data_IF_033086483438
#
_entry.id   IF_033086483438
#
_cell.length_a   1.000
_cell.length_b   1.000
_cell.length_c   1.000
_cell.angle_alpha   90.00
_cell.angle_beta   90.00
_cell.angle_gamma   90.00
#
_symmetry.space_group_name_H-M   'P 1'
#
loop_
_entity.id
_entity.type
_entity.pdbx_description
1 polymer ?
#
# COMPACT_ATOMS: atom_id res chain seq x y z
N UNK A 1 -29.60 -81.50 23.11
CA UNK A 1 -28.04 -81.57 22.48
C UNK A 1 -27.89 -80.52 22.19
N UNK A 2 -26.56 -80.06 22.42
CA UNK A 2 -25.33 -79.03 22.11
C UNK A 2 -25.95 -77.48 21.56
N UNK A 3 -25.72 -76.68 22.20
CA UNK A 3 -24.38 -76.13 22.22
C UNK A 3 -24.32 -75.14 21.08
N UNK A 4 -24.21 -73.84 20.60
CA UNK A 4 -23.15 -72.78 21.25
C UNK A 4 -23.66 -71.20 21.36
N UNK A 5 -23.45 -70.75 22.17
CA UNK A 5 -23.08 -69.15 22.28
C UNK A 5 -22.42 -68.52 21.78
N UNK A 6 -22.32 -67.33 21.22
CA UNK A 6 -21.54 -66.70 20.27
C UNK A 6 -22.13 -65.01 20.58
N UNK A 7 -21.77 -64.18 21.55
CA UNK A 7 -21.59 -63.08 21.99
C UNK A 7 -20.78 -62.27 20.91
N UNK A 8 -20.89 -61.36 19.78
CA UNK A 8 -19.71 -60.66 19.19
C UNK A 8 -19.70 -59.34 19.85
N UNK A 9 -18.88 -58.51 20.10
CA UNK A 9 -18.53 -57.46 20.86
C UNK A 9 -18.61 -56.03 20.16
N UNK A 10 -18.99 -54.90 19.95
CA UNK A 10 -18.13 -53.86 20.09
C UNK A 10 -17.66 -53.45 18.95
N UNK A 11 -17.16 -52.78 18.24
CA UNK A 11 -16.48 -51.91 18.04
C UNK A 11 -16.33 -50.69 16.54
N UNK A 12 -16.71 -49.65 16.25
CA UNK A 12 -16.04 -48.76 15.42
C UNK A 12 -16.92 -49.40 13.80
N UNK A 13 -17.30 -48.35 12.76
CA UNK A 13 -16.71 -47.24 12.61
C UNK A 13 -17.95 -45.85 12.21
N UNK A 14 -18.17 -45.09 13.06
CA UNK A 14 -18.19 -43.72 12.93
C UNK A 14 -17.23 -43.07 11.74
N UNK A 15 -16.99 -43.34 10.78
CA UNK A 15 -16.83 -42.87 9.49
C UNK A 15 -17.42 -41.24 9.56
N UNK A 16 -16.84 -40.54 10.48
CA UNK A 16 -16.62 -38.88 10.08
C UNK A 16 -15.67 -38.76 9.25
N UNK A 17 -16.61 -38.72 7.94
CA UNK A 17 -15.75 -38.18 7.03
C UNK A 17 -15.47 -36.64 7.35
N UNK A 18 -13.96 -36.92 7.98
CA UNK A 18 -12.99 -35.31 7.55
C UNK A 18 -13.29 -35.01 6.08
N UNK A 19 -14.07 -34.53 6.13
CA UNK A 19 -13.54 -33.63 5.02
C UNK A 19 -12.55 -32.84 5.21
N UNK A 20 -11.41 -32.49 4.73
CA UNK A 20 -10.48 -30.96 5.08
C UNK A 20 -11.32 -29.84 4.49
N UNK A 21 -12.08 -29.09 5.61
CA UNK A 21 -12.79 -28.06 5.80
C UNK A 21 -11.51 -27.18 5.32
N UNK A 22 -11.46 -27.08 4.00
CA UNK A 22 -10.70 -25.82 3.08
C UNK A 22 -11.36 -24.82 3.49
N UNK A 23 -10.43 -24.30 5.21
CA UNK A 23 -11.48 -22.90 5.58
C UNK A 23 -10.81 -22.05 4.65
N UNK A 24 -11.88 -21.50 4.48
CA UNK A 24 -12.08 -20.08 3.59
C UNK A 24 -10.81 -19.25 3.59
N UNK A 25 -9.88 -19.41 3.21
CA UNK A 25 -8.61 -18.45 3.71
C UNK A 25 -9.16 -17.12 4.21
N UNK A 26 -9.14 -16.70 5.36
CA UNK A 26 -9.28 -15.56 6.05
C UNK A 26 -7.81 -15.21 5.04
N UNK A 27 -8.03 -13.97 4.52
CA UNK A 27 -6.64 -13.49 3.75
C UNK A 27 -5.43 -13.24 4.58
N UNK A 28 -4.97 -14.16 5.56
CA UNK A 28 -4.08 -13.67 6.73
C UNK A 28 -3.37 -12.41 6.05
N UNK A 29 -3.63 -11.42 7.02
CA UNK A 29 -3.39 -10.42 7.46
C UNK A 29 -1.73 -10.14 7.33
N UNK A 30 -0.79 -9.73 7.25
CA UNK A 30 0.78 -9.83 7.28
C UNK A 30 0.31 -9.37 9.18
N UNK A 31 1.32 -10.09 9.08
CA UNK A 31 1.54 -9.95 10.90
C UNK A 31 1.74 -8.77 11.53
N UNK A 32 2.08 -7.98 11.26
CA UNK A 32 2.21 -5.93 11.32
C UNK A 32 1.15 -5.92 12.25
N UNK A 33 1.27 -5.47 13.42
CA UNK A 33 -0.11 -4.51 13.97
C UNK A 33 0.47 -3.45 13.99
N UNK A 34 -0.64 -2.45 14.78
CA UNK A 34 -0.02 -0.78 15.14
C UNK A 34 0.38 -0.76 16.58
N UNK A 35 0.22 -2.57 16.81
CA UNK A 35 0.96 -2.45 17.89
C UNK A 35 2.94 -2.03 17.96
N UNK A 36 3.07 -2.37 16.77
CA UNK A 36 4.68 -2.42 16.57
C UNK A 36 5.37 -1.61 15.76
N UNK A 37 4.34 -1.04 15.47
CA UNK A 37 4.77 0.50 14.66
C UNK A 37 3.93 2.00 15.22
N UNK A 38 4.29 2.72 15.82
CA UNK A 38 3.36 3.76 16.64
C UNK A 38 3.97 4.89 15.75
N UNK A 39 3.65 5.31 14.64
CA UNK A 39 3.26 6.47 14.25
C UNK A 39 2.85 7.34 14.25
N UNK A 40 2.46 7.61 15.72
CA UNK A 40 1.96 8.91 16.45
C UNK A 40 3.33 9.34 17.06
N UNK A 41 3.82 8.38 17.16
CA UNK A 41 5.53 8.35 17.96
C UNK A 41 6.96 8.64 16.95
N UNK A 42 6.69 7.71 16.09
CA UNK A 42 7.98 8.15 15.12
C UNK A 42 8.02 8.99 13.77
N UNK A 43 6.70 9.72 13.97
CA UNK A 43 6.67 10.88 12.80
C UNK A 43 6.27 12.31 13.80
N UNK A 44 7.49 13.16 12.67
CA UNK A 44 7.05 14.52 13.70
C UNK A 44 6.03 14.86 13.56
N UNK A 45 5.09 15.76 14.25
CA UNK A 45 4.17 16.57 14.35
C UNK A 45 3.93 16.96 13.13
N UNK A 46 2.48 17.21 12.10
CA UNK A 46 2.46 18.10 11.12
C UNK A 46 2.62 19.70 11.28
N UNK A 47 3.12 20.17 10.30
CA UNK A 47 3.15 21.67 10.38
C UNK A 47 1.95 22.53 11.13
N UNK A 48 1.76 23.16 11.91
CA UNK A 48 0.50 23.97 12.29
C UNK A 48 0.17 24.59 11.46
N UNK A 49 -1.52 24.75 11.40
CA UNK A 49 -2.37 25.55 10.81
C UNK A 49 -1.98 26.99 10.98
N UNK A 50 -1.93 27.78 10.12
CA UNK A 50 -1.39 28.87 10.25
C UNK A 50 0.00 29.63 10.45
N UNK A 51 0.60 28.41 10.90
CA UNK A 51 2.21 28.57 10.38
C UNK A 51 2.94 29.26 9.39
N UNK A 52 4.48 29.35 9.81
CA UNK A 52 5.18 29.85 8.44
C UNK A 52 5.28 29.06 7.27
N UNK A 53 5.63 27.45 8.07
CA UNK A 53 5.94 26.30 7.39
C UNK A 53 4.34 25.90 6.27
N UNK A 54 3.37 26.18 7.22
CA UNK A 54 2.27 25.48 6.08
C UNK A 54 1.98 26.82 5.09
N UNK A 55 1.87 27.89 5.38
CA UNK A 55 1.63 29.22 4.52
C UNK A 55 2.61 29.31 3.50
N UNK A 56 4.30 28.15 3.66
CA UNK A 56 5.15 28.28 2.95
C UNK A 56 4.27 27.20 1.86
N UNK A 57 4.09 25.74 2.16
CA UNK A 57 3.51 24.83 2.15
C UNK A 57 2.33 25.47 0.29
N UNK A 58 1.32 25.85 1.14
CA UNK A 58 0.03 26.65 0.59
C UNK A 58 0.69 27.43 -0.84
N UNK A 59 1.92 28.38 -0.20
CA UNK A 59 2.21 28.82 -1.71
C UNK A 59 3.13 27.90 -2.73
N UNK A 60 3.40 27.04 -2.46
CA UNK A 60 3.95 26.13 -3.47
C UNK A 60 2.93 25.39 -3.90
N UNK A 61 1.81 24.85 -3.52
CA UNK A 61 0.48 24.03 -3.98
C UNK A 61 -0.11 25.36 -5.14
N UNK A 62 -0.44 26.53 -4.10
CA UNK A 62 -0.90 27.55 -5.15
C UNK A 62 -0.15 28.09 -6.23
N UNK A 63 1.36 27.95 -6.67
CA UNK A 63 2.15 27.96 -7.79
C UNK A 63 1.55 26.68 -8.50
N UNK A 64 1.69 25.30 -8.16
CA UNK A 64 1.54 24.11 -8.91
C UNK A 64 0.36 23.99 -9.79
N UNK A 65 -0.73 24.97 -9.00
CA UNK A 65 -2.55 24.91 -9.48
C UNK A 65 -2.23 25.54 -10.87
N UNK A 66 -1.47 26.80 -10.47
CA UNK A 66 -0.98 27.92 -11.80
C UNK A 66 -0.52 27.35 -13.24
N UNK A 67 0.66 26.50 -12.77
CA UNK A 67 1.57 26.24 -13.81
C UNK A 67 0.49 24.18 -13.89
N UNK A 68 0.16 23.66 -13.67
CA UNK A 68 0.01 22.58 -14.01
C UNK A 68 -0.41 22.42 -15.83
N UNK A 69 0.62 21.41 -16.46
CA UNK A 69 -0.43 20.97 -17.73
C UNK A 69 -1.24 19.97 -17.50
N UNK A 70 -2.07 20.40 -18.42
CA UNK A 70 -3.25 18.84 -19.06
C UNK A 70 -2.80 17.51 -18.78
N UNK A 71 -1.32 17.14 -19.51
CA UNK A 71 -0.76 16.27 -19.44
C UNK A 71 -0.20 15.80 -17.74
N UNK A 72 0.40 16.66 -16.83
CA UNK A 72 0.41 16.50 -15.49
C UNK A 72 -0.91 16.12 -14.57
N UNK A 73 -1.91 16.45 -15.02
CA UNK A 73 -3.26 16.80 -14.30
C UNK A 73 -3.97 15.28 -15.04
N UNK A 74 -3.52 15.25 -16.15
CA UNK A 74 -4.10 13.75 -16.91
C UNK A 74 -3.16 12.05 -15.82
N UNK A 75 -1.56 12.39 -15.91
CA UNK A 75 -0.87 11.84 -14.72
C UNK A 75 -1.06 11.39 -13.70
N UNK A 76 -1.78 12.86 -12.98
CA UNK A 76 -1.98 12.98 -11.47
C UNK A 76 -3.28 12.10 -11.46
N UNK A 77 -4.86 12.21 -12.49
CA UNK A 77 -5.67 12.15 -12.25
C UNK A 77 -5.48 10.12 -12.02
N UNK A 78 -4.42 9.77 -13.05
CA UNK A 78 -4.31 8.25 -13.33
C UNK A 78 -3.84 7.63 -11.63
N UNK A 79 -2.95 8.40 -11.29
CA UNK A 79 -2.26 8.11 -10.06
C UNK A 79 -3.51 8.49 -8.70
N UNK A 80 -4.49 9.18 -9.14
CA UNK A 80 -5.25 8.98 -8.09
C UNK A 80 -5.93 7.24 -7.41
N UNK A 81 -5.53 6.40 -8.36
CA UNK A 81 -5.83 4.78 -8.26
C UNK A 81 -4.38 4.27 -7.61
N UNK A 82 -4.51 3.51 -6.67
CA UNK A 82 -3.46 2.74 -5.50
C UNK A 82 -3.35 1.46 -6.29
N UNK A 83 -2.43 1.30 -6.62
CA UNK A 83 -2.48 -0.16 -7.70
C UNK A 83 -0.85 -0.01 -7.77
N UNK A 84 -0.21 -1.56 -8.27
CA UNK A 84 1.09 -1.45 -8.27
C UNK A 84 1.43 -0.92 -9.97
N UNK A 85 0.24 -1.37 -10.81
CA UNK A 85 0.05 -1.01 -12.08
C UNK A 85 0.48 0.14 -12.29
N UNK A 86 0.68 1.23 -11.91
CA UNK A 86 1.01 2.58 -11.84
C UNK A 86 2.71 2.88 -12.41
N UNK A 87 3.27 1.59 -11.96
CA UNK A 87 4.35 2.07 -12.22
C UNK A 87 5.16 1.09 -13.77
N UNK A 88 3.83 0.40 -14.46
CA UNK A 88 4.35 -0.41 -15.59
C UNK A 88 4.98 0.73 -16.60
N UNK A 89 4.97 1.92 -16.82
CA UNK A 89 5.84 3.00 -17.61
C UNK A 89 7.08 2.83 -16.80
N UNK A 90 7.44 2.39 -15.73
CA UNK A 90 9.31 1.91 -15.19
C UNK A 90 9.37 0.52 -15.25
N UNK A 91 8.55 -0.47 -15.46
CA UNK A 91 8.71 -1.73 -15.45
C UNK A 91 8.56 -2.07 -16.94
N UNK A 92 8.05 -1.65 -17.91
CA UNK A 92 7.46 -2.50 -19.21
C UNK A 92 5.85 -2.78 -19.47
N UNK A 93 5.60 -2.80 -20.66
CA UNK A 93 3.97 -3.13 -21.27
C UNK A 93 3.56 -4.51 -20.48
N UNK A 94 4.36 -5.64 -20.43
CA UNK A 94 3.83 -6.77 -19.82
C UNK A 94 3.69 -6.95 -18.16
N UNK A 95 4.12 -5.71 -17.48
CA UNK A 95 3.96 -5.01 -16.41
C UNK A 95 2.26 -5.10 -15.97
N UNK A 96 0.63 -6.10 -16.11
CA UNK A 96 -0.09 -5.90 -16.08
C UNK A 96 -0.97 -6.48 -14.98
N UNK A 97 -2.01 -6.30 -14.80
CA UNK A 97 -2.78 -7.19 -13.34
C UNK A 97 -3.17 -8.19 -14.19
N UNK A 98 -3.79 -8.47 -15.60
CA UNK A 98 -4.08 -9.54 -16.55
C UNK A 98 -2.89 -10.50 -16.76
N UNK A 99 -1.58 -10.25 -16.65
CA UNK A 99 -0.49 -11.24 -17.01
C UNK A 99 -0.10 -11.50 -15.28
N UNK A 100 -0.47 -10.78 -14.19
CA UNK A 100 0.19 -10.73 -12.89
C UNK A 100 -0.98 -10.56 -11.63
N UNK A 101 -1.26 -11.91 -11.54
CA UNK A 101 -2.75 -12.04 -10.54
C UNK A 101 -2.16 -12.13 -9.33
N UNK A 102 -0.72 -13.03 -9.03
CA UNK A 102 -0.70 -13.07 -7.51
C UNK A 102 0.25 -11.95 -7.11
N UNK A 103 0.85 -10.72 -8.56
CA UNK A 103 1.13 -10.03 -7.69
C UNK A 103 0.31 -8.91 -7.81
N UNK A 104 -0.65 -8.98 -8.28
CA UNK A 104 -2.06 -7.43 -8.01
C UNK A 104 -2.09 -8.22 -6.53
N UNK A 105 -2.40 -9.14 -6.55
CA UNK A 105 -2.78 -9.64 -4.91
C UNK A 105 -2.43 -9.29 -4.15
N UNK A 106 -0.89 -8.97 -4.01
CA UNK A 106 -0.01 -9.12 -2.80
C UNK A 106 0.08 -7.78 -2.88
N UNK A 107 0.31 -7.12 -4.10
CA UNK A 107 0.50 -4.91 -3.31
C UNK A 107 -1.24 -4.60 -3.03
N UNK A 108 -1.93 -5.36 -3.40
CA UNK A 108 -3.71 -5.07 -2.70
C UNK A 108 -3.20 -5.42 -0.73
N UNK A 109 -3.21 -6.82 -0.85
CA UNK A 109 -2.65 -6.87 0.69
C UNK A 109 -1.57 -5.82 1.16
N UNK A 110 -0.70 -5.19 0.75
CA UNK A 110 0.50 -4.96 0.93
C UNK A 110 -0.52 -2.84 1.42
N UNK A 111 -1.25 -3.10 -0.03
CA UNK A 111 -1.58 -1.37 0.16
C UNK A 111 -2.76 -1.07 1.55
N UNK A 112 -3.28 -2.71 1.98
CA UNK A 112 -4.02 -2.28 3.12
C UNK A 112 -3.85 -2.73 4.11
N UNK A 113 -2.35 -3.37 4.86
CA UNK A 113 -1.75 -3.57 5.61
C UNK A 113 -1.11 -1.78 5.85
N UNK A 114 -0.83 -1.15 5.00
CA UNK A 114 0.33 -0.03 5.20
C UNK A 114 -0.94 0.85 5.32
N UNK A 115 -2.45 0.64 5.17
CA UNK A 115 -3.53 1.38 5.54
C UNK A 115 -3.98 1.52 7.00
N UNK A 116 -3.82 0.30 7.05
CA UNK A 116 -3.84 0.08 8.74
C UNK A 116 -3.12 0.50 9.56
N UNK A 117 -1.64 0.49 9.21
CA UNK A 117 -0.51 0.59 10.35
C UNK A 117 -0.60 2.52 10.30
N UNK A 118 -0.67 3.02 9.26
CA UNK A 118 -0.98 4.13 9.26
C UNK A 118 -2.00 5.13 9.77
N UNK A 119 -3.27 4.22 9.73
CA UNK A 119 -4.45 5.05 10.21
C UNK A 119 -4.87 5.72 12.24
N UNK A 120 -4.42 4.71 12.91
CA UNK A 120 -4.09 6.01 14.20
C UNK A 120 -3.57 7.14 14.05
N UNK A 121 -2.28 7.29 13.11
CA UNK A 121 -2.14 8.80 13.18
C UNK A 121 -2.61 10.01 12.22
N UNK A 122 -3.14 8.72 11.62
CA UNK A 122 -4.15 9.61 10.63
C UNK A 122 -5.13 10.33 11.46
N UNK A 123 -5.62 9.41 12.38
CA UNK A 123 -6.79 9.97 13.25
C UNK A 123 -6.14 10.95 14.37
N UNK A 124 -4.87 10.80 14.88
CA UNK A 124 -4.41 11.58 15.88
C UNK A 124 -4.14 12.85 15.52
N UNK A 125 -3.70 13.47 14.41
CA UNK A 125 -2.93 14.36 14.10
C UNK A 125 -4.23 15.26 13.48
N UNK A 126 -5.47 14.37 12.76
CA UNK A 126 -6.15 14.95 11.89
C UNK A 126 -6.37 16.28 11.68
N UNK A 127 -5.20 16.41 10.75
CA UNK A 127 -4.94 17.60 9.57
C UNK A 127 -5.73 17.72 8.48
N UNK A 128 -5.87 19.01 8.57
CA UNK A 128 -7.00 19.04 7.89
C UNK A 128 -6.62 19.28 6.07
N UNK A 129 -7.37 19.29 5.24
CA UNK A 129 -6.53 18.92 3.49
C UNK A 129 -6.34 20.61 3.09
N UNK A 130 -5.41 20.62 2.22
CA UNK A 130 -4.95 21.74 1.58
C UNK A 130 -6.41 22.66 1.10
N UNK A 131 -7.44 21.87 0.45
CA UNK A 131 -8.52 22.91 -0.06
C UNK A 131 -9.50 22.97 1.10
N UNK A 132 -9.30 22.75 2.50
CA UNK A 132 -10.14 23.01 3.56
C UNK A 132 -9.55 24.36 3.92
N UNK A 133 -8.56 24.17 4.20
CA UNK A 133 -7.67 25.58 4.66
C UNK A 133 -7.49 26.94 3.73
N UNK A 134 -7.57 26.48 2.84
CA UNK A 134 -7.67 27.69 1.65
C UNK A 134 -8.67 27.45 0.77
N UNK A 135 -9.45 28.17 0.22
CA UNK A 135 -10.65 27.73 -0.58
C UNK A 135 -10.12 28.27 -2.18
N UNK A 136 -9.10 29.14 -2.49
CA UNK A 136 -8.81 29.67 -3.70
C UNK A 136 -7.86 28.00 -4.36
N UNK A 137 -7.81 27.28 -3.44
CA UNK A 137 -6.71 25.98 -3.93
C UNK A 137 -8.19 25.13 -4.64
N UNK A 138 -7.89 24.88 -5.51
CA UNK A 138 -9.06 23.73 -7.03
C UNK A 138 -8.29 22.27 -6.92
N UNK A 139 -8.08 21.54 -6.06
CA UNK A 139 -8.13 19.97 -6.69
C UNK A 139 -8.65 19.81 -7.98
N UNK A 140 -7.35 19.25 -8.60
CA UNK A 140 -7.61 18.50 -9.45
C UNK A 140 -7.91 17.10 -9.59
N UNK A 141 -8.18 16.20 -8.39
CA UNK A 141 -7.90 15.10 -7.94
C UNK A 141 -9.42 14.99 -6.78
N UNK A 142 -9.67 13.56 -7.25
CA UNK A 142 -10.88 13.84 -6.16
C UNK A 142 -10.44 14.10 -4.75
N UNK A 143 -11.22 14.59 -3.65
CA UNK A 143 -11.10 15.11 -2.70
C UNK A 143 -11.37 13.73 -1.63
N UNK A 144 -10.44 13.34 -0.94
CA UNK A 144 -10.96 12.63 0.54
C UNK A 144 -11.55 12.94 1.43
N UNK A 145 -12.57 12.16 2.27
CA UNK A 145 -13.00 12.22 3.57
C UNK A 145 -12.03 11.78 4.65
N UNK A 146 -11.04 12.16 4.55
CA UNK A 146 -9.96 11.88 5.70
C UNK A 146 -8.62 12.85 5.53
N UNK A 147 -8.26 12.70 7.06
CA UNK A 147 -7.49 13.39 7.42
C UNK A 147 -5.88 13.65 6.23
N UNK A 148 -5.49 14.58 6.61
CA UNK A 148 -4.26 14.87 5.19
C UNK A 148 -3.17 13.99 5.26
N UNK A 149 -2.32 13.73 7.59
CA UNK A 149 -0.94 13.69 7.63
C UNK A 149 -1.21 12.23 8.29
N UNK A 150 -0.36 11.40 7.97
CA UNK A 150 0.40 11.32 6.85
C UNK A 150 0.07 11.01 5.48
N UNK A 151 0.55 11.04 3.82
CA UNK A 151 0.03 11.13 2.76
C UNK A 151 -0.21 9.77 2.77
N UNK A 152 -1.45 8.68 2.76
CA UNK A 152 -1.79 7.43 2.73
C UNK A 152 -1.38 6.99 0.92
N UNK A 153 -1.14 8.26 -0.11
CA UNK A 153 -0.95 7.54 -1.49
C UNK A 153 0.94 7.95 -1.52
N UNK A 154 1.39 8.41 -0.54
CA UNK A 154 2.59 8.48 -0.41
C UNK A 154 3.45 7.60 0.55
N UNK A 155 2.85 7.11 1.27
CA UNK A 155 2.82 5.90 1.91
C UNK A 155 3.06 4.70 1.18
N UNK A 156 1.49 4.46 0.27
CA UNK A 156 1.71 3.51 -0.87
C UNK A 156 2.78 3.25 -1.89
N UNK A 157 2.59 4.44 -2.52
CA UNK A 157 3.74 4.40 -3.58
C UNK A 157 5.31 4.68 -3.15
N UNK A 158 5.71 4.50 -1.39
CA UNK A 158 7.62 4.15 -0.97
C UNK A 158 7.12 2.93 -0.93
N UNK A 159 5.93 2.17 -0.04
CA UNK A 159 6.15 0.65 0.70
C UNK A 159 6.25 -0.01 -1.10
N UNK A 160 5.18 0.30 -1.72
CA UNK A 160 5.47 -0.25 -3.17
C UNK A 160 6.50 -0.19 -4.28
N UNK A 161 7.51 0.71 -4.02
CA UNK A 161 8.77 1.15 -4.80
C UNK A 161 10.14 0.33 -4.51
N UNK A 162 9.92 0.40 -2.64
CA UNK A 162 10.90 -0.31 -2.25
C UNK A 162 10.70 -1.65 -2.76
N UNK A 163 9.46 -2.66 -2.14
CA UNK A 163 9.10 -3.92 -2.53
C UNK A 163 9.43 -4.20 -4.19
N UNK A 164 9.23 -3.20 -5.04
CA UNK A 164 9.01 -3.68 -6.59
C UNK A 164 10.95 -3.55 -6.64
N UNK A 165 11.59 -2.36 -6.40
CA UNK A 165 13.00 -2.69 -6.69
C UNK A 165 13.82 -3.66 -6.27
N UNK A 166 13.72 -4.41 -4.89
CA UNK A 166 14.08 -5.47 -4.17
C UNK A 166 13.87 -6.76 -5.51
N UNK A 167 12.23 -6.55 -5.71
CA UNK A 167 11.56 -7.84 -7.19
C UNK A 167 12.76 -7.50 -8.20
N UNK A 168 12.42 -6.63 -8.71
CA UNK A 168 13.28 -6.05 -9.88
C UNK A 168 14.74 -5.12 -9.64
N UNK A 169 16.01 -5.26 -9.64
CA UNK A 169 17.06 -4.69 -8.91
C UNK A 169 17.39 -3.95 -10.54
N UNK A 170 17.37 -4.74 -11.65
CA UNK A 170 17.39 -3.90 -13.09
C UNK A 170 16.68 -2.72 -13.29
N UNK A 171 15.70 -2.55 -12.60
CA UNK A 171 14.45 -1.42 -12.96
C UNK A 171 14.30 -0.25 -11.69
N UNK A 172 15.45 -0.86 -10.79
CA UNK A 172 15.25 0.34 -9.37
C UNK A 172 15.19 1.56 -9.44
N UNK A 173 15.86 2.27 -10.37
CA UNK A 173 16.11 3.51 -10.50
C UNK A 173 15.05 4.03 -11.50
N UNK A 174 14.28 3.56 -12.17
CA UNK A 174 13.05 3.60 -12.93
C UNK A 174 12.49 3.58 -11.83
N UNK A 175 12.11 2.93 -11.04
CA UNK A 175 10.67 2.62 -10.14
C UNK A 175 10.70 3.64 -8.78
N UNK A 176 11.95 3.71 -8.24
CA UNK A 176 11.98 5.03 -7.69
C UNK A 176 11.96 6.33 -8.06
N UNK A 177 12.41 6.60 -9.78
CA UNK A 177 12.22 7.99 -9.88
C UNK A 177 10.36 7.96 -10.69
N UNK A 178 9.95 6.82 -10.94
CA UNK A 178 8.27 7.12 -11.11
C UNK A 178 7.64 7.37 -9.89
N UNK A 179 8.40 7.11 -8.52
CA UNK A 179 7.69 6.91 -6.75
C UNK A 179 7.37 8.40 -6.70
N UNK A 180 8.78 8.63 -7.31
CA UNK A 180 8.86 10.52 -7.06
C UNK A 180 7.39 11.28 -7.73
N UNK A 181 7.05 10.64 -8.79
CA UNK A 181 6.15 11.28 -9.54
C UNK A 181 5.27 11.24 -9.22
N UNK A 182 4.93 10.19 -8.84
CA UNK A 182 3.49 9.60 -7.98
C UNK A 182 3.59 10.27 -6.86
N UNK A 183 4.51 10.49 -5.89
CA UNK A 183 4.26 11.37 -4.73
C UNK A 183 4.10 12.83 -5.31
N UNK A 184 4.62 13.43 -5.82
CA UNK A 184 4.89 14.55 -6.07
C UNK A 184 3.29 15.22 -6.98
N UNK A 185 2.63 14.00 -7.62
CA UNK A 185 1.34 14.27 -8.34
C UNK A 185 0.39 14.65 -6.92
N UNK A 186 0.65 14.32 -5.84
CA UNK A 186 -0.87 14.48 -4.33
C UNK A 186 -0.38 15.87 -4.18
N UNK A 187 0.79 16.95 -4.53
CA UNK A 187 1.20 18.05 -4.23
C UNK A 187 0.35 18.90 -5.16
N UNK A 188 1.18 18.25 -6.45
CA UNK A 188 0.41 19.07 -8.33
C UNK A 188 -0.84 19.07 -8.22
N UNK A 189 -1.92 17.89 -7.21
CA UNK A 189 -2.93 17.63 -7.44
C UNK A 189 -3.80 18.35 -6.37
N UNK A 190 -3.26 19.13 -5.09
CA UNK A 190 -3.70 20.16 -4.27
C UNK A 190 -4.47 19.46 -2.74
N UNK A 191 -4.21 17.92 -2.35
CA UNK A 191 -4.66 16.87 -1.58
C UNK A 191 -3.59 16.99 -0.80
N UNK A 192 -2.62 17.12 -0.83
CA UNK A 192 -2.06 17.04 0.09
C UNK A 192 -0.64 17.97 0.54
N UNK A 193 -0.34 18.34 1.80
CA UNK A 193 0.70 19.22 1.89
C UNK A 193 1.88 18.50 1.35
N UNK A 194 3.24 19.39 1.47
CA UNK A 194 4.33 18.75 1.01
C UNK A 194 5.05 17.65 2.29
N UNK A 195 5.11 18.32 3.77
CA UNK A 195 5.17 17.68 5.21
C UNK A 195 4.01 16.49 4.97
N UNK A 196 2.74 16.63 4.55
CA UNK A 196 1.98 15.31 4.23
C UNK A 196 2.63 14.13 3.45
N UNK A 197 3.49 14.35 2.59
CA UNK A 197 4.14 13.63 1.40
C UNK A 197 5.32 12.91 1.82
N UNK A 198 5.95 13.73 2.65
CA UNK A 198 7.15 13.70 3.38
C UNK A 198 6.86 12.51 4.34
N UNK A 199 6.06 12.64 5.63
CA UNK A 199 6.11 11.61 6.30
C UNK A 199 5.31 10.49 6.01
N UNK A 200 4.39 10.31 4.59
CA UNK A 200 4.44 8.95 3.69
C UNK A 200 5.60 8.48 3.61
N UNK A 201 6.40 9.13 3.36
CA UNK A 201 7.47 8.33 2.42
C UNK A 201 8.36 7.78 4.02
N UNK A 202 8.89 8.55 5.12
CA UNK A 202 9.01 7.98 6.04
C UNK A 202 8.42 6.61 6.47
N UNK A 203 6.85 6.58 6.62
CA UNK A 203 5.94 5.99 6.93
C UNK A 203 6.05 4.27 6.52
N UNK A 204 6.09 4.68 4.78
CA UNK A 204 6.24 3.95 3.73
C UNK A 204 7.75 3.18 4.04
N UNK A 205 8.60 3.50 4.62
CA UNK A 205 10.02 3.03 4.47
C UNK A 205 9.80 2.29 5.68
N UNK A 206 9.33 2.60 6.76
CA UNK A 206 9.02 2.20 8.32
C UNK A 206 8.39 0.99 7.89
N UNK A 207 7.20 0.92 7.22
CA UNK A 207 6.27 -0.33 7.06
C UNK A 207 6.98 -1.40 6.29
N UNK A 208 7.79 -0.83 4.77
CA UNK A 208 8.77 -1.82 4.08
C UNK A 208 9.43 -2.39 5.05
N UNK A 209 10.57 -2.16 5.59
CA UNK A 209 11.56 -2.73 6.69
C UNK A 209 10.82 -3.90 7.28
N UNK A 210 9.32 -3.53 8.31
CA UNK A 210 9.25 -4.37 8.96
C UNK A 210 8.54 -5.68 8.01
N UNK A 211 8.01 -5.43 6.90
CA UNK A 211 7.27 -6.31 6.31
C UNK A 211 8.58 -7.41 5.77
N UNK A 212 9.79 -6.93 5.39
CA UNK A 212 10.37 -8.26 5.04
C UNK A 212 10.64 -9.09 6.26
N UNK A 213 10.73 -8.79 7.43
CA UNK A 213 11.21 -9.38 8.28
C UNK A 213 9.93 -10.43 9.09
N UNK A 214 8.51 -10.02 8.50
CA UNK A 214 7.55 -10.67 8.57
C UNK A 214 7.55 -11.82 7.51
N UNK A 215 6.96 -13.36 8.13
CA UNK A 215 7.50 -14.95 7.54
C UNK A 215 5.89 -14.92 6.65
N UNK A 216 4.46 -14.13 6.74
CA UNK A 216 3.78 -14.59 5.93
C UNK A 216 3.83 -13.48 4.74
N UNK A 217 4.20 -12.29 4.73
CA UNK A 217 5.14 -11.73 3.64
C UNK A 217 5.77 -12.08 2.78
N UNK A 218 7.12 -12.70 3.25
CA UNK A 218 8.04 -13.23 2.83
C UNK A 218 7.71 -14.14 1.72
N UNK A 219 6.70 -14.94 2.23
CA UNK A 219 6.22 -15.98 1.50
C UNK A 219 5.07 -15.67 0.11
N UNK A 220 4.32 -14.55 0.31
CA UNK A 220 3.60 -13.83 -0.30
C UNK A 220 4.27 -13.18 -1.51
N UNK A 221 5.51 -12.78 -0.88
CA UNK A 221 6.41 -12.01 -1.77
C UNK A 221 7.72 -13.00 -2.18
N UNK A 222 7.75 -13.82 -2.23
CA UNK A 222 8.30 -15.01 -3.15
C UNK A 222 7.57 -15.24 -4.18
N UNK A 223 5.96 -15.54 -4.01
CA UNK A 223 5.14 -15.95 -5.21
C UNK A 223 5.41 -15.12 -5.63
N UNK A 224 5.01 -13.75 -5.78
CA UNK A 224 4.79 -12.49 -6.74
C UNK A 224 5.85 -11.92 -7.05
N UNK A 225 7.08 -12.22 -6.69
CA UNK A 225 8.71 -12.11 -7.18
C UNK A 225 8.79 -13.02 -8.33
N UNK A 226 8.60 -14.29 -8.41
CA UNK A 226 8.61 -15.45 -9.16
C UNK A 226 7.74 -15.48 -10.53
N UNK A 227 6.44 -15.02 -10.00
CA UNK A 227 5.53 -14.65 -11.13
C UNK A 227 6.08 -13.36 -11.93
N UNK A 228 6.26 -12.53 -11.29
CA UNK A 228 6.69 -10.98 -11.83
C UNK A 228 7.62 -11.29 -12.93
N UNK A 229 9.32 -11.74 -12.55
CA UNK A 229 10.12 -11.97 -13.03
C UNK A 229 9.89 -12.98 -14.18
N UNK A 230 9.29 -14.27 -14.17
CA UNK A 230 8.73 -15.37 -15.55
C UNK A 230 8.16 -14.34 -16.41
N UNK A 231 7.35 -13.60 -16.01
CA UNK A 231 6.55 -13.24 -16.67
C UNK A 231 7.20 -11.65 -17.92
N UNK A 232 8.27 -11.40 -16.86
CA UNK A 232 9.24 -10.51 -17.74
C UNK A 232 10.30 -10.76 -18.20
N UNK A 233 10.44 -12.26 -18.33
CA UNK A 233 11.60 -12.94 -18.21
C UNK A 233 12.97 -12.90 -18.01
N UNK A 234 12.52 -12.34 -16.82
CA UNK A 234 13.90 -12.45 -15.89
C UNK A 234 14.37 -13.50 -15.03
N UNK A 235 15.25 -13.71 -14.85
CA UNK A 235 15.98 -14.53 -13.72
C UNK A 235 15.94 -14.98 -12.84
N UNK A 236 15.59 -15.97 -12.17
CA UNK A 236 14.78 -16.06 -10.91
C UNK A 236 15.34 -15.49 -10.03
#
# INVERSE_FOLDING_TARGET
MHRTRTYRLLAALLLLLLVPQTGLAKSQAFGLTAQQIDFVRLLPPPPVVGSAIQRAEMRLLMTLQKSRTPEQVALAQADAKRTVFRFTDAIGPAFTADNLPLTAAFFDMTRTAADALIGPAKAHFDRPRPYVTNPDLTPCLPKPHNASYPSGHSTFATVTSIILANMLPEHADAIYARAEVYRFNRELGGVHYPSDVAAGRIAGTVIAAFLFDDPVFMEAYARARAETRRVLGLPQ
#
